data_IF_564313700605
#
_entry.id   IF_564313700605
#
_cell.length_a   1.000
_cell.length_b   1.000
_cell.length_c   1.000
_cell.angle_alpha   90.00
_cell.angle_beta   90.00
_cell.angle_gamma   90.00
#
_symmetry.space_group_name_H-M   'P 1'
#
loop_
_entity.id
_entity.type
_entity.pdbx_description
1 polymer ?
#
# COMPACT_ATOMS: atom_id res chain seq x y z
N UNK A 1 50.40 -7.59 -12.75
CA UNK A 1 49.23 -8.15 -13.05
C UNK A 1 48.86 -9.38 -11.64
N UNK A 2 47.59 -8.89 -11.22
CA UNK A 2 46.31 -9.18 -10.15
C UNK A 2 44.71 -9.13 -10.82
N UNK A 3 44.36 -10.41 -11.33
CA UNK A 3 43.14 -10.46 -11.63
C UNK A 3 41.95 -10.24 -10.93
N UNK A 4 40.27 -9.91 -11.57
CA UNK A 4 39.56 -9.83 -10.79
C UNK A 4 38.57 -10.59 -9.41
N UNK A 5 38.61 -10.59 -8.50
CA UNK A 5 37.49 -11.28 -7.62
C UNK A 5 35.99 -10.80 -7.82
N UNK A 6 35.55 -11.44 -8.22
CA UNK A 6 33.98 -11.82 -8.19
C UNK A 6 33.01 -11.78 -7.07
N UNK A 7 31.91 -10.98 -7.48
CA UNK A 7 30.38 -11.41 -6.56
C UNK A 7 30.79 -11.70 -5.16
N UNK A 8 29.97 -10.40 -4.52
CA UNK A 8 28.79 -10.49 -3.42
C UNK A 8 27.89 -10.01 -4.26
N UNK A 9 26.75 -10.99 -4.60
CA UNK A 9 26.05 -11.71 -4.69
C UNK A 9 25.17 -11.75 -3.37
N UNK A 10 24.62 -10.85 -2.93
CA UNK A 10 23.91 -10.00 -1.71
C UNK A 10 22.43 -10.34 -2.84
N UNK A 11 22.09 -11.20 -3.39
CA UNK A 11 20.92 -11.21 -3.54
C UNK A 11 19.74 -11.30 -2.04
N UNK A 12 19.45 -10.20 -1.79
CA UNK A 12 18.41 -10.43 -0.53
C UNK A 12 17.42 -11.46 -0.93
N UNK A 13 17.39 -12.74 0.08
CA UNK A 13 16.38 -13.35 -0.16
C UNK A 13 14.93 -12.95 -0.88
N UNK A 14 14.75 -13.63 -2.07
CA UNK A 14 13.82 -13.01 -2.42
C UNK A 14 12.09 -13.27 -1.68
N UNK A 15 11.71 -11.99 -1.70
CA UNK A 15 10.67 -12.06 -0.49
C UNK A 15 9.68 -12.85 -1.92
N UNK A 16 8.99 -13.58 -1.32
CA UNK A 16 8.03 -14.92 -1.85
C UNK A 16 6.98 -14.28 -2.52
N UNK A 17 6.75 -12.97 -2.72
CA UNK A 17 5.91 -12.32 -3.06
C UNK A 17 5.98 -12.16 -4.63
N UNK A 18 5.12 -12.83 -5.35
CA UNK A 18 5.08 -13.38 -6.96
C UNK A 18 4.66 -12.34 -7.79
N UNK A 19 3.72 -11.21 -7.06
CA UNK A 19 3.03 -10.41 -7.96
C UNK A 19 4.04 -9.23 -9.10
N UNK A 20 3.37 -8.43 -9.74
CA UNK A 20 4.51 -7.21 -10.07
C UNK A 20 4.91 -6.52 -8.98
N UNK A 21 5.94 -5.97 -9.02
CA UNK A 21 6.21 -5.00 -8.79
C UNK A 21 5.47 -3.60 -8.40
N UNK A 22 5.79 -2.44 -7.36
CA UNK A 22 4.77 -1.67 -7.63
C UNK A 22 4.92 -0.47 -8.48
N UNK A 23 5.89 -0.85 -8.84
CA UNK A 23 6.36 0.64 -10.28
C UNK A 23 5.27 0.19 -11.38
N UNK A 24 5.14 -0.83 -11.49
CA UNK A 24 4.35 -1.19 -12.61
C UNK A 24 2.98 -1.65 -12.12
N UNK A 25 2.75 -1.99 -11.03
CA UNK A 25 1.35 -1.88 -10.28
C UNK A 25 0.42 -0.40 -10.40
N UNK A 26 1.53 0.54 -10.32
CA UNK A 26 1.03 1.52 -10.42
C UNK A 26 1.22 2.25 -11.58
N UNK A 27 1.73 1.90 -12.75
CA UNK A 27 2.11 2.10 -13.98
C UNK A 27 0.71 1.56 -14.92
N UNK A 28 0.53 0.20 -14.77
CA UNK A 28 -0.32 -0.09 -15.48
C UNK A 28 -1.93 -0.52 -14.63
N UNK A 29 -2.35 0.46 -13.39
CA UNK A 29 -3.70 0.92 -12.76
C UNK A 29 -3.83 -0.72 -12.32
N UNK A 30 -3.38 -1.41 -11.68
CA UNK A 30 -3.60 -2.76 -10.90
C UNK A 30 -3.60 -2.86 -9.45
N UNK A 31 -3.10 -1.62 -9.10
CA UNK A 31 -2.76 -2.16 -7.41
C UNK A 31 -4.01 -2.77 -6.83
N UNK A 32 -5.29 -1.96 -7.23
CA UNK A 32 -6.48 -2.24 -6.69
C UNK A 32 -6.85 -3.95 -6.81
N UNK A 33 -7.07 -4.27 -8.13
CA UNK A 33 -7.05 -5.46 -8.79
C UNK A 33 -6.01 -6.74 -7.55
N UNK A 34 -4.72 -6.32 -7.56
CA UNK A 34 -3.74 -7.07 -7.20
C UNK A 34 -3.68 -7.15 -5.51
N UNK A 35 -4.54 -5.99 -4.94
CA UNK A 35 -4.56 -6.24 -3.29
C UNK A 35 -5.75 -7.24 -3.49
N UNK A 36 -6.81 -6.86 -4.39
CA UNK A 36 -8.26 -7.99 -3.81
C UNK A 36 -7.43 -9.14 -3.69
N UNK A 37 -6.93 -10.01 -4.93
CA UNK A 37 -6.48 -11.26 -5.27
C UNK A 37 -5.38 -11.67 -4.63
N UNK A 38 -4.53 -11.00 -3.82
CA UNK A 38 -3.35 -11.17 -3.36
C UNK A 38 -3.23 -11.25 -1.52
N UNK A 39 -4.06 -10.47 -1.44
CA UNK A 39 -4.46 -10.60 0.33
C UNK A 39 -4.24 -11.51 0.89
N UNK A 40 -4.67 -12.86 0.79
CA UNK A 40 -4.69 -14.18 1.54
C UNK A 40 -3.34 -14.54 0.88
N UNK A 41 -2.03 -13.74 -0.20
CA UNK A 41 -1.12 -14.57 -0.25
C UNK A 41 -0.07 -14.44 1.05
N UNK A 42 0.68 -15.66 1.24
CA UNK A 42 1.77 -15.09 2.43
C UNK A 42 2.81 -14.44 2.66
N UNK A 43 2.72 -13.61 1.56
CA UNK A 43 3.60 -12.53 1.30
C UNK A 43 2.12 -11.67 0.74
N UNK A 44 1.33 -11.09 1.88
CA UNK A 44 0.27 -10.08 1.45
C UNK A 44 1.20 -8.47 0.86
N UNK A 45 0.21 -8.08 -0.26
CA UNK A 45 0.71 -6.93 -0.30
C UNK A 45 0.95 -5.85 0.78
N UNK A 46 -0.36 -6.06 1.37
CA UNK A 46 -0.70 -4.87 2.37
C UNK A 46 -0.48 -5.83 4.01
N UNK A 47 -0.17 -4.93 4.78
CA UNK A 47 -0.26 -5.39 6.36
C UNK A 47 -1.29 -4.59 6.76
N UNK A 48 -1.86 -4.65 8.05
CA UNK A 48 -2.87 -4.69 9.01
C UNK A 48 -2.71 -3.31 9.17
N UNK A 49 -1.99 -2.48 9.50
CA UNK A 49 -2.05 -0.56 9.34
C UNK A 49 -1.99 -0.43 7.98
N UNK A 50 -1.38 -0.87 6.97
CA UNK A 50 -1.93 -0.23 5.15
C UNK A 50 -3.40 -0.31 5.62
N UNK A 51 -4.01 -1.49 5.81
CA UNK A 51 -5.26 -2.01 5.29
C UNK A 51 -6.51 -0.95 5.91
N UNK A 52 -5.84 -0.69 7.68
CA UNK A 52 -6.67 0.22 8.26
C UNK A 52 -6.70 1.39 7.43
N UNK A 53 -6.04 2.18 6.95
CA UNK A 53 -5.11 3.56 6.53
C UNK A 53 -6.47 3.39 5.07
N UNK A 54 -6.10 2.66 4.56
CA UNK A 54 -6.75 1.71 3.21
C UNK A 54 -8.34 2.07 3.43
N UNK A 55 -9.20 1.31 4.09
CA UNK A 55 -10.05 1.01 4.91
C UNK A 55 -10.44 2.64 5.18
N UNK A 56 -9.77 3.24 5.98
CA UNK A 56 -10.68 5.36 6.26
C UNK A 56 -10.76 5.49 5.19
N UNK A 57 -9.47 5.89 4.10
CA UNK A 57 -9.90 6.70 3.08
C UNK A 57 -10.88 5.78 2.02
N UNK A 58 -11.13 4.34 2.19
CA UNK A 58 -12.24 3.70 0.84
C UNK A 58 -13.96 4.39 1.70
N UNK A 59 -13.99 4.49 3.07
CA UNK A 59 -15.20 4.86 3.51
C UNK A 59 -15.41 6.76 3.52
N UNK A 60 -14.07 7.30 2.94
CA UNK A 60 -14.74 8.71 2.91
C UNK A 60 -12.87 9.29 2.16
N UNK A 61 -12.89 9.33 0.97
CA UNK A 61 -12.23 9.99 -0.34
C UNK A 61 -11.91 11.14 -0.23
N UNK A 62 -12.91 11.75 0.11
CA UNK A 62 -13.08 13.39 0.29
C UNK A 62 -12.03 13.35 1.38
N UNK A 63 -11.88 13.58 2.56
CA UNK A 63 -11.17 12.95 3.77
C UNK A 63 -9.82 13.17 3.75
N UNK A 64 -8.93 12.31 2.57
CA UNK A 64 -8.16 12.03 2.03
C UNK A 64 -6.66 12.61 2.51
N UNK A 65 -6.85 13.70 2.17
CA UNK A 65 -5.86 14.64 3.28
C UNK A 65 -5.59 14.58 4.64
N UNK A 66 -6.76 14.73 5.57
CA UNK A 66 -6.99 14.62 6.57
C UNK A 66 -6.65 13.38 7.26
N UNK A 67 -7.02 12.41 6.66
CA UNK A 67 -6.53 11.21 7.00
C UNK A 67 -4.92 11.00 6.99
N UNK A 68 -4.36 11.31 6.04
CA UNK A 68 -2.91 11.43 5.57
C UNK A 68 -2.35 12.69 7.10
N UNK A 69 -3.15 13.25 7.54
CA UNK A 69 -2.24 14.27 8.60
C UNK A 69 -2.81 12.95 10.03
N UNK A 70 -3.72 12.70 10.07
CA UNK A 70 -4.30 12.53 11.30
C UNK A 70 -3.18 10.81 11.18
N UNK A 71 -2.73 10.19 10.43
CA UNK A 71 -1.69 9.06 10.28
C UNK A 71 -0.09 9.53 10.51
N UNK A 72 -0.17 10.69 10.41
CA UNK A 72 1.48 11.18 10.52
C UNK A 72 1.96 11.26 8.79
N UNK A 73 0.93 10.79 8.09
CA UNK A 73 1.71 10.81 6.28
C UNK A 73 1.57 11.78 5.44
N UNK A 74 1.36 12.89 6.03
CA UNK A 74 1.08 14.05 5.10
C UNK A 74 2.68 14.79 5.13
N UNK A 75 2.72 15.23 3.42
CA UNK A 75 3.99 15.68 3.12
C UNK A 75 4.15 16.92 3.55
N UNK A 76 5.13 17.49 4.48
CA UNK A 76 5.72 18.52 4.62
C UNK A 76 5.18 19.54 3.70
N UNK A 77 4.93 21.05 4.00
CA UNK A 77 4.74 22.33 2.92
C UNK A 77 6.07 22.31 1.96
N UNK A 78 5.80 22.56 0.94
CA UNK A 78 6.90 22.58 -0.39
C UNK A 78 7.23 20.83 -0.64
N UNK A 79 7.22 20.11 0.57
CA UNK A 79 7.66 18.83 -0.34
C UNK A 79 7.03 18.48 -1.49
N UNK A 80 7.82 17.25 -2.35
CA UNK A 80 6.82 16.36 -3.36
C UNK A 80 5.76 15.79 -3.35
N UNK A 81 4.71 15.68 -3.39
CA UNK A 81 3.50 14.66 -3.31
C UNK A 81 4.08 13.87 -3.30
N UNK A 82 3.63 12.61 -1.95
CA UNK A 82 4.26 10.91 -1.67
C UNK A 82 5.20 11.01 -1.47
N UNK A 83 6.37 12.19 -1.28
CA UNK A 83 8.01 11.93 -0.48
C UNK A 83 7.76 11.16 0.84
N UNK A 84 6.62 11.33 1.67
CA UNK A 84 6.76 11.05 2.80
C UNK A 84 6.06 9.61 2.81
N UNK A 85 5.64 9.25 1.95
CA UNK A 85 5.40 7.78 1.90
C UNK A 85 5.97 7.01 1.00
N UNK A 86 7.17 7.80 0.20
CA UNK A 86 8.39 7.35 -0.30
C UNK A 86 9.80 7.03 0.47
N UNK A 87 9.82 8.03 1.40
CA UNK A 87 11.09 7.86 2.59
C UNK A 87 10.71 7.80 3.69
N UNK A 88 9.88 7.67 4.40
CA UNK A 88 9.73 7.53 5.68
C UNK A 88 8.79 6.54 6.17
N UNK A 89 7.74 5.93 5.61
CA UNK A 89 7.18 4.82 5.29
C UNK A 89 6.96 3.65 4.20
N UNK A 90 7.44 3.79 3.36
CA UNK A 90 7.55 2.87 2.34
C UNK A 90 6.43 2.32 1.98
N UNK A 91 5.11 3.00 2.18
CA UNK A 91 3.66 2.95 2.08
C UNK A 91 3.27 2.62 0.91
N UNK A 92 2.81 1.62 -0.20
CA UNK A 92 2.19 2.17 -1.72
C UNK A 92 0.43 2.75 -1.35
N UNK A 93 0.05 2.52 -0.33
CA UNK A 93 -1.57 3.29 0.37
C UNK A 93 -0.84 4.45 0.67
N UNK A 94 0.07 4.92 1.48
CA UNK A 94 -0.01 6.33 1.76
C UNK A 94 0.61 7.44 0.02
N UNK A 95 1.36 6.65 -0.25
CA UNK A 95 1.63 7.25 -1.54
C UNK A 95 0.42 7.23 -2.90
N UNK A 96 -0.45 6.03 -3.34
CA UNK A 96 -1.50 6.08 -3.90
C UNK A 96 -2.93 7.23 -3.12
N UNK A 97 -2.47 7.36 -1.88
CA UNK A 97 -3.66 8.42 -1.27
C UNK A 97 -2.85 9.47 -1.75
N UNK A 98 -1.89 9.97 -1.06
CA UNK A 98 -1.19 11.63 -1.66
C UNK A 98 -1.13 11.63 -2.99
N UNK A 99 -1.19 11.09 -3.56
CA UNK A 99 -0.83 11.35 -5.33
C UNK A 99 -2.76 11.00 -6.20
N UNK A 100 -3.75 10.48 -5.21
CA UNK A 100 -5.03 10.81 -6.01
C UNK A 100 -5.09 9.53 -6.85
N UNK A 101 -4.64 8.21 -6.61
CA UNK A 101 -4.00 7.66 -7.18
C UNK A 101 -5.54 6.41 -7.70
N UNK A 102 -6.44 6.06 -6.91
CA UNK A 102 -7.58 4.77 -6.89
C UNK A 102 -8.47 6.39 -7.28
N UNK A 103 -9.61 5.52 -8.83
CA UNK A 103 -10.67 6.33 -9.16
C UNK A 103 -11.75 5.74 -8.27
N UNK A 104 -12.75 6.27 -8.94
CA UNK A 104 -14.46 5.95 -8.53
C UNK A 104 -14.86 4.32 -8.31
N UNK A 105 -14.24 3.64 -9.37
CA UNK A 105 -14.37 2.56 -10.10
C UNK A 105 -13.51 1.56 -9.01
N UNK A 106 -12.15 1.76 -8.46
CA UNK A 106 -11.15 1.19 -7.70
C UNK A 106 -11.71 1.47 -6.39
N UNK A 107 -12.41 2.33 -5.63
CA UNK A 107 -12.87 3.11 -4.31
C UNK A 107 -14.15 2.21 -4.45
N UNK A 108 -15.17 1.45 -5.29
CA UNK A 108 -16.44 0.78 -5.55
C UNK A 108 -15.61 -0.20 -5.14
N UNK A 109 -14.88 -0.89 -6.06
CA UNK A 109 -14.62 -2.52 -5.89
C UNK A 109 -13.88 -2.64 -4.20
N UNK A 110 -13.34 -1.51 -3.88
CA UNK A 110 -12.82 -1.95 -2.80
C UNK A 110 -13.43 -2.05 -1.53
N UNK A 111 -14.51 -0.68 -1.72
CA UNK A 111 -15.36 -0.84 -0.63
C UNK A 111 -16.37 -1.93 -0.41
N UNK A 112 -16.72 -2.49 -1.52
CA UNK A 112 -17.64 -4.01 -1.83
C UNK A 112 -16.20 -5.15 -1.20
N UNK A 113 -15.20 -4.93 -1.34
CA UNK A 113 -14.25 -6.16 -0.51
C UNK A 113 -13.98 -5.88 0.72
N UNK A 114 -13.86 -4.67 1.54
CA UNK A 114 -14.21 -4.26 3.04
C UNK A 114 -15.46 -4.74 3.57
N UNK A 115 -16.49 -4.68 2.50
CA UNK A 115 -17.94 -4.67 3.08
C UNK A 115 -18.14 -5.88 3.33
N UNK A 116 -17.57 -7.08 2.40
CA UNK A 116 -17.28 -8.18 2.40
C UNK A 116 -16.92 -8.82 3.62
N UNK A 117 -15.96 -7.97 4.48
CA UNK A 117 -14.90 -8.31 5.83
C UNK A 117 -13.73 -9.48 5.47
N UNK A 118 -13.01 -8.78 3.69
CA UNK A 118 -11.96 -9.97 3.28
C UNK A 118 -10.95 -9.38 3.99
N UNK A 119 -11.15 -8.26 4.72
CA UNK A 119 -9.80 -7.72 5.49
C UNK A 119 -9.64 -7.68 6.95
N UNK A 120 -10.65 -7.97 7.61
CA UNK A 120 -11.52 -8.13 8.50
C UNK A 120 -10.27 -8.76 9.59
N UNK A 121 -10.00 -9.88 9.56
CA UNK A 121 -8.57 -10.05 10.09
C UNK A 121 -7.41 -9.83 10.57
N UNK A 122 -6.84 -9.48 9.66
CA UNK A 122 -5.60 -8.54 9.13
C UNK A 122 -5.73 -7.57 9.90
N UNK A 123 -7.58 -6.60 9.92
CA UNK A 123 -7.01 -5.32 10.70
C UNK A 123 -6.96 -5.65 12.08
N UNK A 124 -8.23 -6.59 12.31
CA UNK A 124 -8.59 -7.00 13.51
C UNK A 124 -7.18 -7.20 14.98
N UNK A 125 -6.10 -7.91 13.64
CA UNK A 125 -4.32 -8.26 14.68
C UNK A 125 -4.03 -6.81 14.86
N UNK A 126 -4.30 -5.66 14.76
CA UNK A 126 -3.68 -4.44 14.47
C UNK A 126 -4.76 -3.91 15.54
N UNK A 127 -5.65 -3.91 16.33
CA UNK A 127 -6.85 -3.42 17.47
C UNK A 127 -7.93 -2.56 16.00
N UNK A 128 -8.23 -3.11 14.93
CA UNK A 128 -9.40 -2.69 14.51
C UNK A 128 -10.27 -3.36 15.15
N UNK A 129 -11.37 -2.37 14.71
CA UNK A 129 -12.93 -3.17 15.30
C UNK A 129 -13.70 -2.81 14.35
N UNK A 130 -14.79 -3.60 13.72
CA UNK A 130 -16.00 -3.19 12.94
C UNK A 130 -16.75 -1.97 13.42
N UNK A 131 -16.75 -1.05 12.56
CA UNK A 131 -17.73 -0.27 12.87
C UNK A 131 -19.32 -0.75 12.44
#
# INVERSE_FOLDING_TARGET
MSAPTTNDGNAQPATGYTGPPAHIMIKEHILTDEIIKRHNDPESILGGPDLILLYEYVKAPDQRLDILREHDMFDAEGARTGSRAQEAHHSIVDWSMANDYFDEEDIAKLRGWFDAGNADESMMEYGWKRQ
#
